data_IF_333399063561
#
_entry.id   IF_333399063561
#
_cell.length_a   1.000
_cell.length_b   1.000
_cell.length_c   1.000
_cell.angle_alpha   90.00
_cell.angle_beta   90.00
_cell.angle_gamma   90.00
#
_symmetry.space_group_name_H-M   'P 1'
#
loop_
_entity.id
_entity.type
_entity.pdbx_description
1 polymer ?
#
# COMPACT_ATOMS: atom_id res chain seq x y z
N UNK A 1 -2.60 -7.60 -19.01
CA UNK A 1 -2.42 -6.30 -19.63
C UNK A 1 -1.99 -6.06 -20.15
N UNK A 2 -1.90 -4.78 -21.71
CA UNK A 2 -0.74 -4.61 -22.40
C UNK A 2 0.08 -3.48 -21.83
N UNK A 3 1.64 -3.80 -22.48
CA UNK A 3 2.52 -2.80 -21.83
C UNK A 3 2.11 -1.79 -22.79
N UNK A 4 2.54 -0.52 -22.98
CA UNK A 4 2.59 0.67 -23.42
C UNK A 4 4.28 0.45 -24.17
N UNK A 5 4.84 1.42 -25.30
CA UNK A 5 5.83 1.83 -25.62
C UNK A 5 7.13 2.72 -24.46
N UNK A 6 5.51 3.62 -23.94
CA UNK A 6 6.19 4.52 -22.90
C UNK A 6 6.59 3.67 -21.76
N UNK A 7 5.87 2.71 -20.91
CA UNK A 7 6.10 2.22 -19.71
C UNK A 7 7.47 1.21 -20.01
N UNK A 8 7.38 0.44 -21.40
CA UNK A 8 8.61 0.03 -21.59
C UNK A 8 9.60 0.48 -21.56
N UNK A 9 9.56 1.67 -22.29
CA UNK A 9 10.89 3.09 -21.83
C UNK A 9 11.58 3.02 -20.70
N UNK A 10 10.21 3.37 -19.63
CA UNK A 10 10.35 3.97 -18.58
C UNK A 10 10.67 3.20 -17.53
N UNK A 11 10.46 1.61 -18.19
CA UNK A 11 10.94 0.69 -16.91
C UNK A 11 12.26 -0.02 -17.42
N UNK A 12 12.80 0.17 -18.65
CA UNK A 12 14.09 -0.13 -19.34
C UNK A 12 15.08 0.89 -18.17
N UNK A 13 14.51 1.97 -18.65
CA UNK A 13 15.79 3.16 -17.69
C UNK A 13 15.73 3.04 -16.35
N UNK A 14 14.53 2.32 -15.63
CA UNK A 14 14.87 2.48 -14.03
C UNK A 14 14.91 0.84 -14.01
N UNK A 15 15.69 0.16 -14.25
CA UNK A 15 15.77 -1.53 -14.38
C UNK A 15 17.15 -1.50 -13.85
N UNK A 16 18.30 -1.06 -14.17
CA UNK A 16 19.23 -1.56 -13.45
C UNK A 16 19.47 -0.55 -11.79
N UNK A 17 18.70 0.74 -11.69
CA UNK A 17 18.79 0.86 -10.30
C UNK A 17 17.78 0.24 -9.39
N UNK A 18 16.79 -0.65 -10.15
CA UNK A 18 15.95 -1.32 -9.49
C UNK A 18 16.62 -2.33 -8.36
N UNK A 19 17.30 -3.02 -9.77
CA UNK A 19 17.72 -4.68 -9.61
C UNK A 19 19.15 -4.40 -8.25
N UNK A 20 19.88 -2.95 -8.66
CA UNK A 20 21.11 -2.48 -7.61
C UNK A 20 20.57 -2.55 -6.31
N UNK A 21 19.28 -2.40 -6.05
CA UNK A 21 18.23 -2.48 -4.80
C UNK A 21 17.20 -3.18 -4.65
N UNK A 22 17.98 -4.48 -5.03
CA UNK A 22 16.58 -5.98 -5.03
C UNK A 22 15.52 -6.18 -5.54
N UNK A 23 14.55 -5.19 -6.17
CA UNK A 23 13.57 -4.72 -7.14
C UNK A 23 13.97 -5.74 -8.33
N UNK A 24 12.74 -6.66 -8.43
CA UNK A 24 12.56 -7.04 -9.62
C UNK A 24 11.13 -6.77 -10.59
N UNK A 25 10.99 -6.24 -11.93
CA UNK A 25 9.97 -5.91 -12.63
C UNK A 25 8.99 -7.11 -13.06
N UNK A 26 7.88 -6.67 -12.45
CA UNK A 26 6.92 -7.35 -12.25
C UNK A 26 5.75 -6.44 -13.14
N UNK A 27 6.04 -6.83 -14.72
CA UNK A 27 5.96 -6.24 -15.79
C UNK A 27 4.09 -6.32 -16.54
N UNK A 28 3.48 -7.52 -15.87
CA UNK A 28 2.18 -7.70 -16.11
C UNK A 28 1.87 -7.18 -14.87
N UNK A 29 2.01 -6.75 -13.46
CA UNK A 29 1.61 -5.62 -12.58
C UNK A 29 2.02 -4.31 -12.57
N UNK A 30 2.58 -3.74 -13.69
CA UNK A 30 3.42 -2.40 -13.25
C UNK A 30 3.97 -2.10 -12.38
N UNK A 31 4.94 -2.87 -11.75
CA UNK A 31 5.10 -2.25 -10.39
C UNK A 31 6.72 -3.12 -10.53
N UNK A 32 7.62 -2.46 -9.78
CA UNK A 32 8.63 -3.09 -9.33
C UNK A 32 8.84 -3.53 -7.89
N UNK A 33 9.29 -4.53 -7.77
CA UNK A 33 9.26 -5.57 -6.43
C UNK A 33 10.07 -6.16 -5.59
N UNK A 34 10.31 -6.07 -3.92
CA UNK A 34 11.49 -6.60 -3.81
C UNK A 34 10.86 -7.74 -2.61
N UNK A 35 11.23 -8.61 -2.46
CA UNK A 35 10.84 -9.59 -1.44
C UNK A 35 11.15 -9.81 -0.11
N UNK A 36 10.56 -9.59 0.88
CA UNK A 36 10.94 -9.43 2.23
C UNK A 36 10.50 -11.10 3.13
N UNK A 37 11.09 -10.92 4.28
CA UNK A 37 10.93 -12.42 4.60
C UNK A 37 9.00 -12.32 5.04
N UNK A 38 8.90 -11.27 5.47
CA UNK A 38 6.98 -11.30 5.95
C UNK A 38 6.53 -10.92 4.69
N UNK A 39 6.73 -10.25 3.27
CA UNK A 39 6.18 -10.29 2.48
C UNK A 39 6.98 -9.19 1.21
N UNK A 40 6.52 -8.38 0.99
CA UNK A 40 6.97 -7.49 -0.29
C UNK A 40 7.23 -5.83 -0.10
N UNK A 41 8.14 -5.69 -0.48
CA UNK A 41 8.07 -3.96 -0.73
C UNK A 41 7.98 -3.85 -2.63
N UNK A 42 6.73 -2.90 -2.70
CA UNK A 42 6.80 -2.20 -4.44
C UNK A 42 6.89 -0.75 -4.54
N UNK A 43 7.26 -0.27 -5.83
CA UNK A 43 7.27 0.61 -6.78
C UNK A 43 6.00 0.44 -7.71
N UNK A 44 4.79 0.93 -7.65
CA UNK A 44 4.27 0.66 -8.39
C UNK A 44 3.47 1.97 -9.42
N UNK A 45 3.27 1.98 -10.95
CA UNK A 45 3.58 2.95 -12.12
C UNK A 45 2.09 2.82 -12.46
N UNK A 46 1.23 4.09 -12.28
CA UNK A 46 -0.35 4.03 -13.10
C UNK A 46 0.04 5.59 -14.29
N UNK A 47 0.28 4.94 -15.14
CA UNK A 47 -0.13 6.00 -16.37
C UNK A 47 -1.52 6.48 -16.55
N UNK A 48 -1.76 7.66 -16.84
CA UNK A 48 -2.68 8.28 -17.85
C UNK A 48 -2.33 8.60 -19.24
N UNK A 49 -3.29 8.41 -19.94
CA UNK A 49 -3.00 9.05 -21.40
C UNK A 49 -3.82 10.49 -21.46
N UNK A 50 -3.12 11.64 -21.57
CA UNK A 50 -4.26 12.38 -22.18
C UNK A 50 -3.60 12.73 -23.78
N UNK A 51 -4.42 14.17 -24.43
CA UNK A 51 -4.15 14.09 -26.11
C UNK A 51 -2.69 13.98 -26.68
N UNK A 52 -1.91 15.17 -25.24
CA UNK A 52 -0.79 15.49 -26.06
C UNK A 52 0.60 15.69 -24.74
N UNK A 53 -0.57 14.17 -23.90
CA UNK A 53 0.84 14.52 -22.36
C UNK A 53 0.62 12.96 -21.68
N UNK A 54 1.23 12.10 -21.01
CA UNK A 54 1.78 10.98 -20.30
C UNK A 54 1.41 12.01 -19.08
N UNK A 55 0.30 11.02 -17.60
CA UNK A 55 0.66 11.41 -16.40
C UNK A 55 0.85 10.39 -16.52
N UNK A 56 1.80 10.46 -14.93
CA UNK A 56 2.51 9.20 -14.16
C UNK A 56 1.97 9.47 -12.75
N UNK A 57 1.51 8.74 -12.35
CA UNK A 57 1.72 8.81 -10.67
C UNK A 57 2.58 6.99 -10.22
N UNK A 58 3.52 7.74 -9.51
CA UNK A 58 4.46 6.91 -8.84
C UNK A 58 3.85 6.64 -7.09
N UNK A 59 3.54 5.04 -6.90
CA UNK A 59 3.35 4.89 -5.22
C UNK A 59 4.39 3.89 -4.65
N UNK A 60 4.42 4.21 -3.84
CA UNK A 60 5.52 2.82 -2.94
C UNK A 60 4.44 2.30 -1.92
N UNK A 61 4.96 0.93 -1.35
CA UNK A 61 4.30 0.28 -0.68
C UNK A 61 5.06 -1.03 -0.33
N UNK A 62 4.19 -1.46 0.80
CA UNK A 62 4.59 -2.39 1.68
C UNK A 62 3.31 -3.46 1.77
N UNK A 63 3.61 -4.77 1.93
CA UNK A 63 2.96 -5.85 2.30
C UNK A 63 3.26 -6.91 3.23
N UNK A 64 2.79 -6.90 4.37
CA UNK A 64 2.95 -8.41 5.23
C UNK A 64 2.12 -9.02 5.40
N UNK A 65 2.60 -10.28 5.12
CA UNK A 65 2.33 -11.33 4.23
C UNK A 65 0.56 -11.50 5.01
N UNK A 66 0.88 -12.15 6.05
CA UNK A 66 -0.17 -12.80 7.36
C UNK A 66 -1.35 -11.35 7.25
N UNK A 67 -1.37 -10.42 7.69
CA UNK A 67 -1.73 -9.44 7.85
C UNK A 67 -2.74 -9.41 6.48
N UNK A 68 -2.35 -9.19 5.28
CA UNK A 68 -2.82 -9.17 4.19
C UNK A 68 -4.07 -10.43 3.94
N UNK A 69 -2.85 -11.64 3.97
CA UNK A 69 -3.82 -13.31 4.43
C UNK A 69 -4.85 -12.92 4.70
N UNK A 70 -4.86 -12.66 6.19
CA UNK A 70 -6.43 -12.64 6.73
C UNK A 70 -7.24 -11.47 6.20
N UNK A 71 -6.44 -10.23 6.22
CA UNK A 71 -7.49 -8.91 5.76
C UNK A 71 -8.10 -9.39 4.46
N UNK A 72 -7.80 -10.19 3.30
CA UNK A 72 -7.62 -9.95 1.86
C UNK A 72 -9.41 -11.33 2.47
N UNK A 73 -9.71 -12.30 3.62
CA UNK A 73 -11.07 -13.18 3.65
C UNK A 73 -11.80 -12.19 3.50
N UNK A 74 -11.27 -10.98 4.04
CA UNK A 74 -12.99 -10.13 4.49
C UNK A 74 -13.06 -9.05 3.93
N UNK A 75 -12.14 -8.43 3.30
CA UNK A 75 -12.33 -7.55 2.34
C UNK A 75 -13.02 -7.83 0.73
N UNK A 76 -13.68 -6.66 0.16
CA UNK A 76 -14.31 -7.25 -0.99
C UNK A 76 -13.00 -6.81 -2.64
N UNK A 77 -11.80 -7.23 -2.38
CA UNK A 77 -11.09 -7.12 -3.42
C UNK A 77 -10.98 -7.90 -4.24
N UNK A 78 -11.19 -8.30 -5.70
CA UNK A 78 -11.01 -9.14 -6.99
C UNK A 78 -10.22 -9.83 -6.35
N UNK A 79 -10.31 -11.26 -6.36
CA UNK A 79 -9.44 -12.53 -6.45
C UNK A 79 -7.86 -12.36 -6.56
N UNK A 80 -8.02 -11.42 -8.30
CA UNK A 80 -6.72 -11.53 -9.12
C UNK A 80 -6.01 -10.54 -8.48
N UNK A 81 -6.41 -9.78 -7.80
CA UNK A 81 -5.59 -8.87 -6.92
C UNK A 81 -5.09 -8.71 -5.79
N UNK A 82 -5.23 -9.99 -4.79
CA UNK A 82 -5.44 -10.52 -3.83
C UNK A 82 -3.79 -10.58 -2.96
N UNK A 83 -2.82 -11.35 -4.30
CA UNK A 83 -1.55 -11.46 -3.70
C UNK A 83 -0.57 -10.06 -4.01
N UNK A 84 -1.19 -9.28 -4.82
CA UNK A 84 -0.64 -8.06 -4.79
C UNK A 84 -0.72 -6.74 -3.98
N UNK A 85 -1.98 -6.90 -3.30
CA UNK A 85 -2.81 -6.20 -2.20
C UNK A 85 -1.58 -5.61 -0.81
N UNK A 86 -1.32 -4.64 -0.81
CA UNK A 86 -0.49 -4.12 -0.04
C UNK A 86 -1.02 -3.60 1.47
N UNK A 87 -0.28 -3.73 2.57
CA UNK A 87 -0.54 -3.25 4.21
C UNK A 87 -0.39 -1.57 4.29
N UNK A 88 0.59 -0.88 3.64
CA UNK A 88 0.68 0.51 3.02
C UNK A 88 1.21 0.38 1.78
N UNK A 89 0.24 1.56 1.49
CA UNK A 89 0.17 2.43 0.38
C UNK A 89 0.48 3.78 0.31
N UNK A 90 1.11 4.53 -0.39
CA UNK A 90 1.30 5.56 -0.73
C UNK A 90 1.60 6.63 -1.95
N UNK A 91 0.85 6.99 -2.41
CA UNK A 91 2.06 7.98 -4.13
C UNK A 91 3.29 8.86 -3.53
N UNK A 92 3.94 9.09 -4.49
CA UNK A 92 4.87 9.98 -4.06
C UNK A 92 4.59 11.61 -4.04
N UNK A 93 3.24 12.36 -4.64
CA UNK A 93 2.09 13.61 -4.41
C UNK A 93 2.02 13.57 -2.88
N UNK A 94 1.50 12.20 -2.57
CA UNK A 94 0.76 12.42 -0.81
C UNK A 94 1.60 12.19 0.05
N UNK A 95 3.01 11.95 0.03
CA UNK A 95 4.09 11.48 0.87
C UNK A 95 4.33 12.36 1.07
N UNK A 96 4.59 13.73 -0.50
CA UNK A 96 5.29 15.11 0.28
C UNK A 96 4.10 16.33 0.46
N UNK A 97 2.99 15.73 0.60
CA UNK A 97 1.64 16.34 0.83
C UNK A 97 1.35 17.19 -0.01
N UNK A 98 1.52 16.99 -1.47
CA UNK A 98 0.72 17.11 -2.67
C UNK A 98 0.12 16.54 -3.34
N UNK A 99 -1.04 16.28 -2.83
CA UNK A 99 -2.10 15.94 -3.37
C UNK A 99 -2.80 15.86 -4.84
N UNK A 100 -2.34 16.60 -5.70
CA UNK A 100 -2.17 16.67 -7.49
C UNK A 100 -1.09 16.31 -7.76
N UNK A 101 0.17 16.02 -7.01
CA UNK A 101 0.86 15.76 -7.87
C UNK A 101 1.02 14.52 -8.63
N UNK A 102 1.96 14.75 -9.89
CA UNK A 102 1.98 13.53 -10.89
C UNK A 102 2.90 14.56 -11.58
N UNK A 103 3.36 13.39 -12.71
CA UNK A 103 4.78 13.99 -13.30
C UNK A 103 3.97 13.83 -14.61
N UNK A 104 4.04 15.13 -15.28
CA UNK A 104 3.73 15.54 -16.54
C UNK A 104 5.14 15.52 -17.77
N UNK A 105 4.38 14.33 -18.41
CA UNK A 105 5.51 13.93 -19.59
C UNK A 105 4.90 13.95 -20.98
N UNK A 106 5.78 15.09 -22.00
CA UNK A 106 5.29 15.54 -23.21
C UNK A 106 6.36 15.33 -24.43
N UNK A 107 8.14 14.56 -23.50
CA UNK A 107 8.89 14.56 -24.46
C UNK A 107 9.91 13.08 -23.77
N UNK A 108 10.75 12.73 -24.63
CA UNK A 108 11.62 11.74 -23.76
C UNK A 108 12.65 12.27 -22.68
N UNK A 109 13.03 14.11 -23.08
CA UNK A 109 13.80 14.62 -22.41
C UNK A 109 13.21 14.55 -20.98
N UNK A 110 12.11 14.85 -20.50
CA UNK A 110 10.92 14.55 -19.64
C UNK A 110 10.98 13.83 -18.90
N UNK A 111 11.23 12.61 -19.44
CA UNK A 111 11.06 10.84 -19.33
C UNK A 111 13.02 10.88 -18.27
N UNK A 112 13.83 11.42 -19.12
CA UNK A 112 15.29 10.73 -18.01
C UNK A 112 15.13 11.80 -17.01
N UNK A 113 14.69 13.31 -17.07
CA UNK A 113 14.10 14.22 -15.81
C UNK A 113 13.06 13.48 -14.26
N UNK A 114 12.22 12.75 -15.11
CA UNK A 114 11.13 11.91 -14.12
C UNK A 114 12.18 10.79 -13.41
N UNK A 115 12.84 9.75 -14.15
CA UNK A 115 13.24 8.76 -14.03
C UNK A 115 14.21 9.03 -12.92
N UNK A 116 14.98 10.20 -13.13
CA UNK A 116 16.19 11.08 -12.03
C UNK A 116 15.60 11.18 -10.63
N UNK A 117 14.47 12.01 -10.53
CA UNK A 117 13.09 12.38 -9.81
C UNK A 117 13.35 10.91 -9.16
N UNK A 118 12.69 10.03 -9.52
CA UNK A 118 11.76 9.03 -8.99
C UNK A 118 12.83 8.22 -8.09
N UNK A 119 14.36 8.16 -8.54
CA UNK A 119 15.55 7.57 -8.13
C UNK A 119 15.61 8.60 -6.75
N UNK A 120 15.77 9.54 -6.84
CA UNK A 120 16.61 10.33 -5.98
C UNK A 120 15.36 10.41 -4.59
N UNK A 121 13.75 10.34 -4.89
CA UNK A 121 12.70 10.50 -3.94
C UNK A 121 13.03 8.74 -3.37
N UNK A 122 13.66 7.90 -4.04
CA UNK A 122 13.55 6.13 -3.42
C UNK A 122 14.69 6.59 -2.79
N UNK A 123 15.57 6.85 -2.76
CA UNK A 123 17.27 6.79 -2.24
C UNK A 123 16.97 7.60 -1.16
N UNK A 124 16.19 8.56 -0.95
CA UNK A 124 16.02 9.77 -0.09
C UNK A 124 14.87 9.65 0.81
N UNK A 125 14.16 9.03 0.65
CA UNK A 125 13.09 8.86 1.51
C UNK A 125 12.19 7.37 1.16
N UNK A 126 12.07 6.97 0.13
CA UNK A 126 11.29 5.94 -0.46
C UNK A 126 11.43 4.53 0.32
N UNK A 127 12.66 4.08 0.57
CA UNK A 127 13.43 2.62 0.79
C UNK A 127 13.14 2.49 2.01
N UNK A 128 13.55 4.30 2.53
CA UNK A 128 13.89 4.19 4.43
C UNK A 128 12.04 4.03 5.08
N UNK A 129 11.62 4.82 4.19
CA UNK A 129 9.92 4.70 4.87
C UNK A 129 9.60 2.84 4.82
N UNK A 130 9.47 2.22 3.77
CA UNK A 130 9.76 0.99 3.42
C UNK A 130 10.01 0.10 4.65
N UNK A 131 11.16 0.21 5.07
CA UNK A 131 11.80 -0.21 5.95
C UNK A 131 11.85 -0.30 7.30
N UNK A 132 11.17 1.21 7.82
CA UNK A 132 10.94 2.10 9.05
C UNK A 132 9.33 1.09 9.33
N UNK A 133 8.33 0.83 8.38
CA UNK A 133 7.06 0.27 8.66
C UNK A 133 7.21 -0.55 8.41
N UNK A 134 8.40 -1.51 7.90
CA UNK A 134 7.67 -3.01 7.21
C UNK A 134 7.88 -4.46 8.14
N UNK A 135 8.00 -3.92 9.64
CA UNK A 135 7.61 -4.69 10.94
C UNK A 135 6.29 -5.37 11.67
N UNK A 136 5.78 -5.86 11.90
CA UNK A 136 4.38 -5.93 12.67
C UNK A 136 4.71 -4.59 14.09
N UNK A 137 5.06 -4.70 14.76
CA UNK A 137 6.15 -3.07 15.58
C UNK A 137 5.52 -2.13 15.06
N UNK A 138 5.97 -2.03 14.29
CA UNK A 138 6.03 -0.92 13.49
C UNK A 138 4.17 0.23 12.78
N UNK A 139 4.03 -1.38 12.14
CA UNK A 139 2.58 -1.30 11.29
C UNK A 139 1.76 -1.07 12.75
N UNK A 140 1.87 -1.79 13.94
CA UNK A 140 1.10 -1.80 15.02
C UNK A 140 1.05 -0.21 15.67
N UNK A 141 2.12 0.24 15.77
CA UNK A 141 2.18 2.26 16.23
C UNK A 141 1.37 3.06 14.78
N UNK A 142 1.73 2.44 13.66
CA UNK A 142 1.39 3.35 12.99
C UNK A 142 -0.18 3.34 12.87
N UNK A 143 -0.61 2.10 12.86
CA UNK A 143 -2.34 2.11 12.84
C UNK A 143 -3.08 2.13 14.14
N UNK A 144 -2.24 1.88 15.41
CA UNK A 144 -3.21 1.36 16.89
C UNK A 144 -2.81 2.66 17.45
N UNK A 145 -2.03 3.42 17.22
CA UNK A 145 -1.98 4.43 18.07
C UNK A 145 -2.71 5.72 18.39
N UNK A 146 -3.44 5.88 17.04
CA UNK A 146 -4.43 6.95 16.93
C UNK A 146 -5.37 6.40 16.14
N UNK A 147 -6.53 5.15 16.56
CA UNK A 147 -7.08 4.29 15.42
C UNK A 147 -8.67 4.93 14.62
N UNK A 148 -8.70 6.71 15.68
CA UNK A 148 -9.49 7.26 14.94
C UNK A 148 -9.51 8.58 13.67
N UNK A 149 -8.01 8.86 13.64
CA UNK A 149 -7.49 9.31 13.03
C UNK A 149 -7.44 9.06 11.29
N UNK A 150 -7.36 9.20 10.75
CA UNK A 150 -7.08 8.13 9.29
C UNK A 150 -5.28 8.71 8.95
N UNK A 151 -5.26 7.46 8.18
CA UNK A 151 -3.61 7.05 7.71
C UNK A 151 -3.82 7.87 6.24
N UNK A 152 -2.52 8.61 5.89
CA UNK A 152 -2.25 8.92 4.71
C UNK A 152 -1.65 7.83 3.77
N UNK A 153 -1.01 6.72 4.74
CA UNK A 153 -0.38 5.54 4.23
C UNK A 153 -1.41 4.28 3.36
N UNK A 154 -2.69 4.86 4.03
CA UNK A 154 -3.45 3.73 3.41
C UNK A 154 -5.35 4.63 2.45
N UNK A 155 -5.41 4.03 1.30
CA UNK A 155 -6.27 5.33 0.92
C UNK A 155 -7.55 4.80 1.42
N UNK A 156 -8.10 3.61 1.08
CA UNK A 156 -9.10 3.11 1.91
C UNK A 156 -9.51 2.95 3.50
N UNK A 157 -10.22 3.51 4.37
CA UNK A 157 -10.04 4.35 5.52
C UNK A 157 -11.04 2.63 6.02
N UNK A 158 -11.71 2.26 5.57
CA UNK A 158 -12.63 1.00 5.79
C UNK A 158 -11.67 0.11 6.39
N UNK A 159 -11.03 -0.34 5.09
CA UNK A 159 -10.19 -1.20 4.84
C UNK A 159 -8.54 -0.89 6.29
N UNK A 160 -8.39 0.11 6.41
CA UNK A 160 -7.77 0.63 7.03
C UNK A 160 -7.95 0.14 8.51
N UNK A 161 -9.18 -0.02 9.00
CA UNK A 161 -9.98 -0.48 10.40
C UNK A 161 -9.41 -2.34 10.16
N UNK A 162 -9.70 -2.82 9.63
CA UNK A 162 -9.02 -4.41 9.08
C UNK A 162 -8.20 -4.61 9.36
N UNK A 163 -7.05 -3.84 8.73
CA UNK A 163 -6.04 -4.16 8.87
C UNK A 163 -5.23 -3.88 9.94
N UNK A 164 -5.85 -2.63 11.03
CA UNK A 164 -5.42 -2.58 11.99
C UNK A 164 -5.59 -3.05 13.10
N UNK A 165 -6.81 -3.53 13.13
CA UNK A 165 -7.67 -4.42 14.29
C UNK A 165 -6.78 -5.97 14.09
N UNK A 166 -6.40 -6.85 12.81
CA UNK A 166 -6.09 -7.27 12.82
C UNK A 166 -4.36 -7.38 13.11
N UNK A 167 -3.53 -6.16 12.76
CA UNK A 167 -1.89 -5.95 13.37
C UNK A 167 -2.50 -5.91 15.23
N UNK A 168 -3.22 -4.99 16.02
CA UNK A 168 -3.42 -5.04 17.08
C UNK A 168 -3.45 -6.50 17.37
N UNK A 169 -4.07 -7.54 16.97
CA UNK A 169 -4.10 -9.03 17.08
C UNK A 169 -3.12 -9.90 17.02
N UNK A 170 -2.20 -9.60 16.15
CA UNK A 170 -1.04 -10.28 15.77
C UNK A 170 0.49 -9.75 16.91
N UNK A 171 0.24 -8.72 16.93
CA UNK A 171 1.05 -7.62 18.25
C UNK A 171 1.06 -8.24 19.42
N UNK A 172 0.01 -8.71 19.62
CA UNK A 172 -0.90 -8.76 21.54
C UNK A 172 -0.61 -7.85 21.99
N UNK A 173 -1.66 -6.84 21.00
CA UNK A 173 -1.63 -5.34 21.51
C UNK A 173 -2.69 -5.41 23.10
N UNK A 174 -1.57 -4.42 24.06
CA UNK A 174 -2.13 -4.57 25.50
C UNK A 174 -3.80 -3.86 25.61
N UNK A 175 -4.29 -3.16 24.69
CA UNK A 175 -5.26 -2.54 24.46
C UNK A 175 -6.51 -3.26 23.26
N UNK A 176 -6.18 -4.40 23.32
CA UNK A 176 -6.93 -4.80 22.13
C UNK A 176 -8.54 -4.57 22.50
N UNK A 177 -9.25 -5.06 23.28
CA UNK A 177 -9.99 -5.37 23.49
C UNK A 177 -11.23 -3.66 23.34
N UNK A 178 -10.34 -2.91 23.64
CA UNK A 178 -10.59 -1.56 23.41
C UNK A 178 -10.34 -1.39 21.94
N UNK A 179 -9.67 -1.55 21.36
CA UNK A 179 -10.01 -1.08 19.92
C UNK A 179 -10.81 -1.88 18.80
N UNK A 180 -10.83 -3.20 19.48
CA UNK A 180 -12.33 -3.74 18.81
C UNK A 180 -13.71 -2.31 18.74
N UNK A 181 -13.72 -1.87 19.88
CA UNK A 181 -14.73 -1.26 20.31
C UNK A 181 -14.94 0.43 19.46
N UNK A 182 -13.46 0.88 19.21
CA UNK A 182 -13.06 1.74 18.33
C UNK A 182 -13.05 1.76 16.92
N UNK A 183 -12.46 0.63 16.65
CA UNK A 183 -12.48 0.36 15.18
C UNK A 183 -14.10 -0.24 14.29
N UNK A 184 -15.40 -0.63 15.49
CA UNK A 184 -16.43 -0.68 15.10
C UNK A 184 -16.90 0.46 14.89
N UNK A 185 -16.75 1.46 16.00
CA UNK A 185 -17.81 2.90 15.74
C UNK A 185 -17.03 3.54 14.48
N UNK A 186 -15.66 3.60 14.08
CA UNK A 186 -14.88 3.97 13.21
C UNK A 186 -15.26 3.36 11.29
N UNK A 187 -15.87 2.03 11.60
CA UNK A 187 -16.00 1.77 9.96
C UNK A 187 -17.52 2.48 10.12
N UNK A 188 -18.08 2.63 10.95
CA UNK A 188 -19.51 3.17 10.77
C UNK A 188 -19.55 4.43 10.22
N UNK A 189 -18.96 5.15 11.17
CA UNK A 189 -18.98 6.88 11.13
C UNK A 189 -17.96 6.86 9.21
N UNK A 190 -17.71 6.09 9.31
CA UNK A 190 -16.67 5.62 7.60
C UNK A 190 -17.74 5.90 6.49
N UNK A 191 -18.97 5.78 6.78
CA UNK A 191 -19.56 4.97 6.32
C UNK A 191 -20.31 3.86 5.21
N UNK A 192 -19.18 3.28 5.77
CA UNK A 192 -19.02 1.25 5.72
C UNK A 192 -20.66 0.93 5.28
N UNK A 193 -21.14 0.04 4.35
CA UNK A 193 -22.25 -0.53 3.82
C UNK A 193 -22.62 -1.49 4.98
N UNK A 194 -23.96 -1.63 5.11
CA UNK A 194 -24.04 -3.37 6.48
C UNK A 194 -23.48 -4.26 5.73
N UNK A 195 -23.31 -4.38 4.77
CA UNK A 195 -22.56 -5.75 4.63
C UNK A 195 -20.63 -5.24 4.69
N UNK A 196 -20.52 -4.37 4.11
CA UNK A 196 -18.87 -4.18 5.08
C UNK A 196 -19.18 -4.33 6.56
N UNK A 197 -20.13 -3.59 7.14
CA UNK A 197 -19.96 -3.69 8.76
C UNK A 197 -20.25 -5.11 9.03
N UNK A 198 -21.41 -5.73 8.73
CA UNK A 198 -21.13 -7.41 8.86
C UNK A 198 -20.13 -8.16 8.77
N UNK A 199 -19.26 -7.79 7.99
CA UNK A 199 -17.79 -8.77 7.58
C UNK A 199 -17.08 -8.42 8.59
N UNK A 200 -16.99 -6.74 8.82
CA UNK A 200 -16.18 -6.22 9.52
C UNK A 200 -16.20 -7.71 11.49
N UNK A 201 -17.95 -7.36 11.71
CA UNK A 201 -18.18 -7.61 12.98
C UNK A 201 -17.39 -9.40 13.11
N UNK A 202 -17.41 -10.34 11.85
CA UNK A 202 -17.25 -11.66 11.69
C UNK A 202 -15.34 -11.43 11.64
N UNK A 203 -14.99 -10.64 11.07
CA UNK A 203 -13.63 -10.27 11.54
C UNK A 203 -13.07 -10.40 12.51
N UNK A 204 -13.95 -9.50 13.31
CA UNK A 204 -13.70 -9.35 15.27
C UNK A 204 -14.05 -10.89 15.84
N UNK A 205 -15.12 -11.18 15.17
CA UNK A 205 -15.38 -12.61 16.27
C UNK A 205 -14.42 -13.95 15.97
N UNK A 206 -13.84 -13.77 14.44
CA UNK A 206 -12.84 -14.62 14.27
C UNK A 206 -11.09 -14.72 15.23
N UNK A 207 -10.79 -13.22 15.48
CA UNK A 207 -10.18 -12.63 15.78
C UNK A 207 -9.92 -12.92 17.40
N UNK A 208 -11.48 -12.92 18.20
CA UNK A 208 -11.34 -13.13 19.18
C UNK A 208 -11.34 -14.72 19.62
N UNK A 209 -12.14 -15.76 19.30
CA UNK A 209 -12.10 -16.55 19.50
C UNK A 209 -11.42 -17.95 18.54
N UNK A 210 -11.00 -17.64 17.40
CA UNK A 210 -9.53 -18.39 16.69
C UNK A 210 -8.48 -18.05 17.52
N UNK A 211 -7.69 -19.09 18.21
CA UNK A 211 -6.17 -19.05 18.74
C UNK A 211 -5.46 -19.04 17.42
N UNK A 212 -4.73 -17.84 17.47
CA UNK A 212 -3.62 -17.68 16.51
C UNK A 212 -2.28 -18.87 17.16
N UNK A 213 -2.25 -20.07 16.22
CA UNK A 213 -1.29 -20.71 16.94
C UNK A 213 -0.49 -21.09 16.08
#
# INVERSE_FOLDING_TARGET
MIITPFETELYQKLSVFFAENGFELLSDRKQFRKQTPVGFYNVVFSTSYRTNEIWLDVSIGLRHQEIEFLAQQFLDNAEEYREDANTLVISVGKFNDDKYFRYKLQSTEDLNDVCDQIKEFLLNQGFAFMEKYGSLKALNHLLNDEPTKPSKFLYNQIHRCFKGIIVARFSNHERFLRLIDLYRVQVAKLGASIEEQQTFERLLSFLLYHSLN
#
